data_IF_862524460217
#
_entry.id   IF_862524460217
#
_cell.length_a   1.000
_cell.length_b   1.000
_cell.length_c   1.000
_cell.angle_alpha   90.00
_cell.angle_beta   90.00
_cell.angle_gamma   90.00
#
_symmetry.space_group_name_H-M   'P 1'
#
loop_
_entity.id
_entity.type
_entity.pdbx_description
1 polymer ?
#
# COMPACT_ATOMS: atom_id res chain seq x y z
N UNK A 1 -5.80 13.35 -19.80
CA UNK A 1 -4.84 12.12 -20.22
C UNK A 1 -5.83 10.97 -20.64
N UNK A 2 -5.27 10.14 -21.54
CA UNK A 2 -5.97 9.28 -21.87
C UNK A 2 -5.91 7.80 -21.50
N UNK A 3 -6.89 6.83 -21.03
CA UNK A 3 -6.46 5.88 -20.68
C UNK A 3 -5.06 5.20 -20.97
N UNK A 4 -4.22 5.50 -21.98
CA UNK A 4 -2.84 4.85 -22.06
C UNK A 4 -1.82 5.47 -21.63
N UNK A 5 -2.11 6.64 -21.72
CA UNK A 5 -1.15 7.54 -20.81
C UNK A 5 -1.38 7.43 -19.46
N UNK A 6 -2.65 7.20 -18.81
CA UNK A 6 -3.14 6.97 -17.22
C UNK A 6 -2.17 5.35 -16.87
N UNK A 7 -2.53 4.54 -18.14
CA UNK A 7 -1.88 3.22 -17.27
C UNK A 7 -0.43 3.20 -17.55
N UNK A 8 0.21 3.85 -18.59
CA UNK A 8 1.52 3.75 -18.68
C UNK A 8 2.21 4.26 -17.06
N UNK A 9 1.55 5.45 -16.95
CA UNK A 9 2.04 6.51 -15.86
C UNK A 9 1.83 5.73 -14.42
N UNK A 10 0.80 4.77 -14.39
CA UNK A 10 0.39 3.55 -13.13
C UNK A 10 1.57 2.82 -13.17
N UNK A 11 1.90 1.83 -13.97
CA UNK A 11 2.61 0.98 -14.13
C UNK A 11 3.78 1.50 -13.33
N UNK A 12 4.45 2.17 -14.29
CA UNK A 12 5.55 2.84 -13.53
C UNK A 12 5.34 3.29 -11.91
N UNK A 13 4.67 4.02 -11.54
CA UNK A 13 4.50 4.51 -9.72
C UNK A 13 3.88 3.52 -9.51
N UNK A 14 2.98 2.31 -9.78
CA UNK A 14 2.90 1.53 -8.66
C UNK A 14 4.48 0.58 -8.89
N UNK A 15 4.94 0.49 -9.82
CA UNK A 15 6.88 -0.33 -9.52
C UNK A 15 7.55 0.59 -8.74
N UNK A 16 7.38 2.14 -8.76
CA UNK A 16 8.23 2.15 -7.56
C UNK A 16 7.62 2.33 -6.41
N UNK A 17 7.01 2.25 -6.20
CA UNK A 17 6.24 2.00 -4.67
C UNK A 17 6.30 0.23 -4.14
N UNK A 18 6.32 -0.26 -5.06
CA UNK A 18 5.93 -1.89 -4.49
C UNK A 18 7.03 -2.39 -4.92
N UNK A 19 7.51 -2.22 -5.94
CA UNK A 19 9.05 -3.02 -6.62
C UNK A 19 8.52 -3.55 -7.82
N UNK A 20 9.17 -3.86 -9.00
CA UNK A 20 8.66 -4.15 -10.15
C UNK A 20 8.42 -5.52 -10.37
N UNK A 21 9.02 -6.25 -9.53
CA UNK A 21 8.52 -8.00 -9.39
C UNK A 21 7.42 -8.13 -8.75
N UNK A 22 7.17 -7.53 -7.77
CA UNK A 22 5.91 -7.71 -6.87
C UNK A 22 4.85 -7.32 -7.60
N UNK A 23 4.94 -6.51 -8.40
CA UNK A 23 3.84 -5.79 -9.40
C UNK A 23 3.44 -7.11 -10.67
N UNK A 24 4.73 -7.38 -11.17
CA UNK A 24 4.34 -8.55 -12.32
C UNK A 24 4.28 -9.98 -12.00
N UNK A 25 4.37 -9.72 -10.35
CA UNK A 25 3.92 -11.33 -10.02
C UNK A 25 2.46 -11.03 -9.90
N UNK A 26 2.04 -9.81 -9.09
CA UNK A 26 0.53 -9.50 -8.91
C UNK A 26 -0.27 -9.87 -9.99
N UNK A 27 0.43 -9.25 -10.95
CA UNK A 27 -0.52 -8.90 -12.58
C UNK A 27 -0.47 -10.51 -12.35
N UNK A 28 0.66 -10.98 -12.98
CA UNK A 28 0.47 -12.78 -13.86
C UNK A 28 -0.22 -13.45 -13.15
N UNK A 29 -0.21 -13.35 -11.54
CA UNK A 29 -1.08 -14.46 -10.99
C UNK A 29 -2.41 -13.98 -11.13
N UNK A 30 -2.53 -13.06 -11.46
CA UNK A 30 -4.42 -12.91 -12.14
C UNK A 30 -4.78 -13.32 -13.40
N UNK A 31 -3.67 -12.93 -14.26
CA UNK A 31 -4.00 -13.51 -15.79
C UNK A 31 -5.33 -12.74 -16.73
N UNK A 32 -5.68 -13.25 -17.23
CA UNK A 32 -6.59 -13.05 -18.13
C UNK A 32 -7.51 -12.65 -17.70
N UNK A 33 -8.01 -13.10 -16.60
CA UNK A 33 -9.60 -13.30 -16.06
C UNK A 33 -9.28 -11.84 -15.11
N UNK A 34 -8.12 -11.55 -14.40
CA UNK A 34 -7.69 -10.48 -13.25
C UNK A 34 -7.55 -9.03 -14.71
N UNK A 35 -7.85 -9.22 -15.75
CA UNK A 35 -6.83 -8.01 -16.65
C UNK A 35 -7.74 -6.75 -16.26
N UNK A 36 -9.23 -6.55 -16.36
CA UNK A 36 -9.75 -5.65 -16.39
C UNK A 36 -9.73 -4.89 -15.15
N UNK A 37 -9.21 -5.51 -14.10
CA UNK A 37 -9.43 -5.12 -12.69
C UNK A 37 -7.63 -4.47 -12.81
N UNK A 38 -6.87 -5.34 -13.20
CA UNK A 38 -5.23 -4.52 -12.83
C UNK A 38 -5.39 -3.20 -13.76
N UNK A 39 -5.94 -3.12 -15.11
CA UNK A 39 -5.96 -2.28 -15.79
C UNK A 39 -6.65 -0.78 -14.91
N UNK A 40 -8.00 -1.06 -14.82
CA UNK A 40 -8.12 -0.05 -13.52
C UNK A 40 -7.09 0.33 -12.57
N UNK A 41 -6.62 -0.71 -11.39
CA UNK A 41 -5.97 -0.24 -10.46
C UNK A 41 -4.67 0.46 -11.33
N UNK A 42 -3.73 -0.05 -12.74
CA UNK A 42 -3.25 0.73 -12.86
C UNK A 42 -3.14 1.88 -13.65
N UNK A 43 -3.87 2.46 -14.45
CA UNK A 43 -4.61 3.39 -14.90
C UNK A 43 -5.34 4.38 -13.88
N UNK A 44 -5.80 4.19 -13.37
CA UNK A 44 -6.89 5.17 -12.34
C UNK A 44 -6.24 5.43 -10.66
N UNK A 45 -5.84 3.94 -9.96
CA UNK A 45 -5.29 3.73 -8.89
C UNK A 45 -4.11 4.73 -9.01
N UNK A 46 -3.43 4.34 -9.97
CA UNK A 46 -1.89 4.49 -9.37
C UNK A 46 -1.61 5.46 -10.83
N UNK A 47 -2.03 5.59 -11.71
CA UNK A 47 -1.93 6.67 -12.77
C UNK A 47 -2.61 8.24 -12.80
N UNK A 48 -3.73 7.64 -12.10
CA UNK A 48 -4.36 9.05 -11.66
C UNK A 48 -4.02 9.42 -9.80
N UNK A 49 -4.96 8.45 -9.10
CA UNK A 49 -4.90 9.03 -7.63
C UNK A 49 -3.45 9.26 -6.81
N UNK A 50 -2.75 8.18 -7.00
CA UNK A 50 -1.58 7.89 -6.63
C UNK A 50 0.16 9.04 -6.97
N UNK A 51 -0.73 9.69 -8.46
CA UNK A 51 0.44 10.50 -9.19
C UNK A 51 -0.14 12.03 -8.47
N UNK A 52 -1.17 12.11 -8.23
CA UNK A 52 -1.49 13.67 -7.97
C UNK A 52 -0.63 14.33 -6.88
N UNK A 53 -0.09 15.42 -7.19
CA UNK A 53 0.74 16.44 -6.33
C UNK A 53 -0.16 16.79 -5.08
N UNK A 54 -1.18 16.69 -5.19
CA UNK A 54 -2.37 17.25 -3.88
C UNK A 54 -1.49 16.66 -2.33
N UNK A 55 -1.25 15.55 -2.38
CA UNK A 55 -0.93 14.94 -1.14
C UNK A 55 0.70 13.92 -1.61
N UNK A 56 1.82 13.99 -0.67
CA UNK A 56 2.58 13.34 -0.88
C UNK A 56 3.05 11.92 -0.82
N UNK A 57 3.27 11.23 -1.66
CA UNK A 57 3.08 9.64 -1.46
C UNK A 57 3.31 9.04 0.18
N UNK A 58 4.14 9.68 0.69
CA UNK A 58 4.47 8.98 1.80
C UNK A 58 3.36 9.00 2.79
N UNK A 59 2.51 9.91 2.71
CA UNK A 59 1.18 10.33 3.76
C UNK A 59 0.08 9.29 2.68
N UNK A 60 0.10 9.52 1.27
CA UNK A 60 -0.87 8.53 1.02
C UNK A 60 -0.99 6.91 1.78
N UNK A 61 0.75 6.47 1.78
CA UNK A 61 0.94 5.59 2.36
C UNK A 61 -0.07 4.92 3.82
N UNK A 62 0.36 6.31 4.73
CA UNK A 62 0.35 6.16 5.93
C UNK A 62 -1.70 6.02 5.58
N UNK A 63 -2.53 7.00 5.13
CA UNK A 63 -3.75 6.80 5.36
C UNK A 63 -4.10 5.47 4.86
N UNK A 64 -3.51 4.89 3.75
CA UNK A 64 -3.82 3.68 3.48
C UNK A 64 -3.67 2.17 4.34
N UNK A 65 -2.58 2.67 5.17
CA UNK A 65 -2.57 1.64 6.28
C UNK A 65 -3.72 2.10 6.96
N UNK A 66 -3.80 3.22 7.92
CA UNK A 66 -5.24 3.20 8.67
C UNK A 66 -6.40 2.97 8.13
N UNK A 67 -6.79 2.92 7.13
CA UNK A 67 -7.93 2.27 6.12
C UNK A 67 -7.77 0.98 6.36
N UNK A 68 -7.20 0.63 5.59
CA UNK A 68 -6.67 -1.31 5.56
C UNK A 68 -6.93 -1.82 7.50
N UNK A 69 -6.03 -1.28 8.32
CA UNK A 69 -6.37 -1.60 9.33
C UNK A 69 -7.76 -1.75 10.35
N UNK A 70 -8.42 -0.24 9.84
CA UNK A 70 -9.92 -0.25 10.15
C UNK A 70 -10.79 -1.24 10.11
N UNK A 71 -10.74 -1.81 8.52
CA UNK A 71 -12.01 -2.77 7.65
C UNK A 71 -10.85 -4.15 7.79
N UNK A 72 -9.71 -4.34 8.91
CA UNK A 72 -9.26 -5.46 8.60
C UNK A 72 -9.20 -6.08 7.39
N UNK A 73 -8.48 -5.72 6.36
CA UNK A 73 -8.06 -5.93 5.58
C UNK A 73 -6.32 -6.44 5.66
N UNK A 74 -6.04 -7.25 5.76
CA UNK A 74 -4.54 -7.62 6.53
C UNK A 74 -3.79 -8.10 5.48
N UNK A 75 -3.79 -8.46 4.38
CA UNK A 75 -2.95 -9.26 3.56
C UNK A 75 -2.68 -7.60 2.81
N UNK A 76 -4.03 -6.52 2.58
CA UNK A 76 -3.61 -5.37 1.74
C UNK A 76 -2.36 -4.59 2.25
N UNK A 77 -3.10 -4.54 4.19
CA UNK A 77 -2.31 -3.97 5.08
C UNK A 77 -1.17 -4.01 4.73
N UNK A 78 -0.50 -5.55 5.35
CA UNK A 78 1.14 -5.89 4.50
C UNK A 78 1.79 -5.40 3.70
N UNK A 79 1.03 -5.01 2.16
CA UNK A 79 1.28 -5.02 0.95
C UNK A 79 1.43 -3.84 0.61
N UNK A 80 0.87 -2.42 1.61
CA UNK A 80 1.00 -1.48 1.60
C UNK A 80 1.91 -0.78 2.99
N UNK A 81 2.16 -1.39 4.06
CA UNK A 81 3.13 -1.14 4.70
C UNK A 81 4.28 -1.48 4.27
N UNK A 82 4.46 -2.41 2.89
CA UNK A 82 5.71 -2.75 2.08
C UNK A 82 6.24 -1.18 1.50
N UNK A 83 4.55 -0.92 0.92
CA UNK A 83 5.13 0.48 -0.08
C UNK A 83 5.00 1.80 0.96
N UNK A 84 4.45 1.55 2.28
CA UNK A 84 4.68 3.16 3.23
C UNK A 84 6.35 2.35 3.44
N UNK A 85 7.05 1.66 3.72
CA UNK A 85 8.86 1.99 3.94
C UNK A 85 9.18 2.14 2.85
N UNK A 86 9.07 1.62 1.21
CA UNK A 86 9.54 2.38 0.27
C UNK A 86 9.34 3.22 0.11
N UNK A 87 8.35 4.36 0.20
CA UNK A 87 7.78 5.51 0.36
C UNK A 87 8.73 6.25 1.25
N UNK A 88 9.45 5.86 2.07
CA UNK A 88 9.44 6.67 3.17
C UNK A 88 9.54 6.87 4.30
N UNK A 89 8.11 5.69 4.95
CA UNK A 89 7.47 6.15 6.17
C UNK A 89 8.79 4.99 7.08
N UNK A 90 8.29 5.71 8.65
CA UNK A 90 9.37 4.83 9.68
C UNK A 90 8.63 4.43 10.45
N UNK A 91 9.52 3.38 10.78
CA UNK A 91 8.30 2.84 12.16
C UNK A 91 7.69 3.25 12.92
N UNK A 92 8.13 4.44 13.17
CA UNK A 92 7.47 5.57 14.52
C UNK A 92 5.90 6.22 13.91
N UNK A 93 6.55 6.43 12.63
CA UNK A 93 5.01 7.29 11.59
C UNK A 93 4.37 5.97 11.70
N UNK A 94 4.34 4.65 11.49
CA UNK A 94 3.74 3.38 11.68
C UNK A 94 2.90 3.18 12.95
N UNK A 95 3.70 3.50 13.91
CA UNK A 95 3.19 3.04 15.42
C UNK A 95 2.64 3.99 15.32
N UNK A 96 2.30 5.06 15.03
CA UNK A 96 1.28 6.36 15.27
C UNK A 96 0.42 6.32 14.78
N UNK A 97 0.23 5.38 13.10
CA UNK A 97 -1.38 5.23 12.70
C UNK A 97 -1.72 3.70 13.46
N UNK A 98 -0.86 3.16 14.03
CA UNK A 98 -1.32 2.09 14.46
C UNK A 98 -2.40 2.17 15.90
N UNK A 99 -1.50 3.37 17.05
CA UNK A 99 -2.56 4.05 17.76
C UNK A 99 -4.08 4.84 17.43
N UNK A 100 -3.99 5.74 16.35
CA UNK A 100 -5.34 5.67 16.24
C UNK A 100 -5.96 5.16 15.07
N UNK A 101 -5.74 3.76 14.63
CA UNK A 101 -6.60 2.54 14.89
C UNK A 101 -7.21 2.00 15.96
N UNK A 102 -6.17 1.98 16.70
CA UNK A 102 -6.72 1.66 18.36
C UNK A 102 -8.07 2.35 18.62
N UNK A 103 -7.60 3.44 18.74
CA UNK A 103 -8.47 4.70 19.28
C UNK A 103 -9.78 4.97 18.78
N UNK A 104 -10.11 4.16 16.90
CA UNK A 104 -11.12 5.17 16.27
C UNK A 104 -11.97 4.02 15.89
N UNK A 105 -10.66 2.40 15.60
CA UNK A 105 -11.12 1.13 15.14
C UNK A 105 -11.60 0.14 15.52
N UNK A 106 -10.85 0.03 17.15
CA UNK A 106 -10.32 -0.68 17.88
C UNK A 106 -9.43 -1.72 18.43
N UNK A 107 -9.24 -2.13 19.97
CA UNK A 107 -7.94 -2.71 19.84
C UNK A 107 -7.36 -3.71 19.53
N UNK A 108 -8.41 -4.55 18.92
CA UNK A 108 -8.32 -6.03 18.04
C UNK A 108 -7.77 -5.54 16.11
N UNK A 109 -8.17 -4.75 15.83
CA UNK A 109 -7.63 -3.85 15.03
C UNK A 109 -6.38 -3.93 14.98
N UNK A 110 -5.97 -2.92 15.90
CA UNK A 110 -4.72 -2.29 15.64
C UNK A 110 -4.02 -3.62 16.48
N UNK A 111 -3.82 -4.36 17.34
CA UNK A 111 -2.95 -5.84 17.76
C UNK A 111 -2.94 -6.38 15.93
N UNK A 112 -3.62 -6.78 15.36
CA UNK A 112 -3.43 -7.41 14.02
C UNK A 112 -2.51 -6.70 13.22
N UNK A 113 -2.59 -4.92 13.09
CA UNK A 113 -2.03 -4.12 12.69
C UNK A 113 -0.30 -4.27 13.41
N UNK A 114 -0.34 -4.26 14.84
CA UNK A 114 1.02 -4.64 15.41
C UNK A 114 2.06 -5.42 14.93
N UNK A 115 1.13 -6.79 14.78
CA UNK A 115 1.87 -8.32 14.80
C UNK A 115 2.13 -8.17 12.99
N UNK A 116 1.43 -7.67 12.41
CA UNK A 116 2.09 -7.57 10.85
C UNK A 116 3.12 -6.84 10.19
N UNK A 117 2.91 -5.61 11.28
CA UNK A 117 4.30 -4.65 11.33
C UNK A 117 5.54 -5.18 12.13
N UNK A 118 5.65 -6.00 12.99
CA UNK A 118 6.05 -6.32 13.54
C UNK A 118 6.86 -7.73 12.69
N UNK A 119 6.24 -8.77 12.06
CA UNK A 119 6.72 -9.57 11.08
C UNK A 119 7.15 -8.72 9.78
N UNK A 120 6.85 -7.84 9.37
CA UNK A 120 7.53 -7.32 8.06
C UNK A 120 8.98 -6.07 8.41
N UNK A 121 8.73 -6.00 9.76
CA UNK A 121 10.31 -5.13 9.67
C UNK A 121 11.05 -6.71 10.18
N UNK A 122 10.98 -7.42 11.01
CA UNK A 122 11.67 -8.51 10.83
C UNK A 122 12.17 -9.37 9.09
N UNK A 123 11.01 -9.44 8.81
CA UNK A 123 11.35 -9.82 7.10
C UNK A 123 12.37 -8.58 6.61
N UNK A 124 11.93 -7.49 6.84
CA UNK A 124 13.26 -6.38 6.06
C UNK A 124 14.35 -6.20 6.61
N UNK A 125 14.67 -6.79 8.03
CA UNK A 125 15.62 -6.68 8.75
C UNK A 125 15.99 -4.78 9.26
N UNK A 126 14.56 -4.45 9.50
CA UNK A 126 14.55 -3.08 10.07
C UNK A 126 14.32 -3.48 11.84
N UNK A 127 15.27 -2.56 12.69
CA UNK A 127 15.30 -2.72 14.48
C UNK A 127 14.09 -2.02 14.72
N UNK A 128 13.59 -2.33 15.76
CA UNK A 128 12.28 -1.49 15.88
C UNK A 128 12.73 -1.27 17.83
#
# INVERSE_FOLDING_TARGET
MDTQELYSRGIAVRKQIFGAEAVEKRMGALGEFGAPLQNMINAYAYGDIWSRPGLERRIRSLVVLGMNAAINRAAEFKVHLNGALNNGCTPDEIREVCLMVALYAGIPAANDAHRIALETFRERKIDV
#
